data_IF_852561507900
#
_entry.id   IF_852561507900
#
_cell.length_a   1.000
_cell.length_b   1.000
_cell.length_c   1.000
_cell.angle_alpha   90.00
_cell.angle_beta   90.00
_cell.angle_gamma   90.00
#
_symmetry.space_group_name_H-M   'P 1'
#
loop_
_entity.id
_entity.type
_entity.pdbx_description
1 polymer ?
#
# COMPACT_ATOMS: atom_id res chain seq x y z
N UNK A 1 -34.77 45.02 -37.62
CA UNK A 1 -34.54 46.45 -36.77
C UNK A 1 -33.82 46.00 -35.24
N UNK A 2 -32.63 46.55 -35.02
CA UNK A 2 -32.59 47.62 -34.13
C UNK A 2 -31.60 46.16 -32.89
N UNK A 3 -30.65 46.01 -33.11
CA UNK A 3 -29.55 46.52 -32.09
C UNK A 3 -29.70 47.17 -30.78
N UNK A 4 -28.99 46.53 -29.96
CA UNK A 4 -27.79 47.36 -28.91
C UNK A 4 -26.81 46.19 -27.82
N UNK A 5 -25.55 46.79 -28.58
CA UNK A 5 -24.42 46.09 -27.63
C UNK A 5 -24.40 46.75 -26.55
N UNK A 6 -23.77 46.42 -25.45
CA UNK A 6 -23.22 47.08 -24.80
C UNK A 6 -21.90 45.90 -23.78
N UNK A 7 -20.63 46.67 -23.09
CA UNK A 7 -19.51 45.66 -23.27
C UNK A 7 -18.87 45.60 -21.53
N UNK A 8 -17.75 44.82 -22.46
CA UNK A 8 -17.10 44.64 -21.17
C UNK A 8 -16.22 45.35 -20.61
N UNK A 9 -15.66 45.02 -19.52
CA UNK A 9 -14.95 45.81 -18.74
C UNK A 9 -13.48 45.07 -18.74
N UNK A 10 -12.18 45.02 -19.49
CA UNK A 10 -11.07 44.89 -19.21
C UNK A 10 -10.20 45.89 -17.76
N UNK A 11 -9.80 44.82 -16.73
CA UNK A 11 -8.44 46.11 -15.87
C UNK A 11 -7.79 44.62 -15.53
N UNK A 12 -6.74 44.47 -16.04
CA UNK A 12 -5.10 44.96 -15.88
C UNK A 12 -4.53 44.26 -15.34
N UNK A 13 -3.36 43.51 -15.38
CA UNK A 13 -2.39 43.44 -14.91
C UNK A 13 -1.78 43.96 -13.68
N UNK A 14 -1.21 43.68 -12.83
CA UNK A 14 -0.46 44.14 -12.10
C UNK A 14 0.77 43.20 -11.19
N UNK A 15 1.75 43.18 -11.86
CA UNK A 15 3.28 42.11 -11.06
C UNK A 15 2.89 42.88 -9.79
N UNK A 16 4.01 41.87 -8.64
CA UNK A 16 4.67 41.97 -8.13
C UNK A 16 5.14 41.10 -7.30
N UNK A 17 6.17 40.20 -7.48
CA UNK A 17 7.40 40.52 -7.14
C UNK A 17 7.97 40.23 -5.47
N UNK A 18 8.84 38.76 -5.61
CA UNK A 18 9.81 38.14 -4.63
C UNK A 18 9.50 37.95 -3.33
N UNK A 19 10.28 36.86 -3.01
CA UNK A 19 10.69 35.68 -2.46
C UNK A 19 11.55 36.68 -1.21
N UNK A 20 11.65 36.30 -0.15
CA UNK A 20 12.15 35.01 0.20
C UNK A 20 12.43 33.99 1.15
N UNK A 21 12.25 32.91 0.91
CA UNK A 21 12.33 31.70 1.64
C UNK A 21 14.31 31.70 2.33
N UNK A 22 13.97 32.20 3.19
CA UNK A 22 15.97 31.75 3.61
C UNK A 22 15.73 31.63 5.66
N UNK A 23 16.14 30.94 6.34
CA UNK A 23 16.43 30.84 7.61
C UNK A 23 15.91 31.49 8.70
N UNK A 24 15.28 30.08 9.28
CA UNK A 24 14.86 29.70 10.42
C UNK A 24 15.85 27.91 11.05
N UNK A 25 16.72 28.54 11.25
CA UNK A 25 17.32 27.13 12.20
C UNK A 25 18.85 27.69 12.89
N UNK A 26 19.56 27.60 13.95
CA UNK A 26 19.71 27.86 14.98
C UNK A 26 19.27 29.25 15.49
N UNK A 27 18.79 28.75 16.81
CA UNK A 27 19.22 29.14 18.02
C UNK A 27 17.76 28.80 19.00
N UNK A 28 18.27 27.92 19.91
CA UNK A 28 18.40 27.12 20.91
C UNK A 28 19.21 26.47 21.78
N UNK A 29 20.16 27.00 22.28
CA UNK A 29 21.07 26.28 23.00
C UNK A 29 21.67 27.54 24.06
N UNK A 30 21.44 27.99 24.69
CA UNK A 30 22.33 28.58 25.88
C UNK A 30 21.14 29.01 26.84
N UNK A 31 20.64 28.45 27.81
CA UNK A 31 20.60 28.81 29.29
C UNK A 31 19.90 27.99 30.38
N UNK A 32 20.89 27.66 30.81
CA UNK A 32 20.85 27.43 32.52
C UNK A 32 22.26 26.37 32.84
N UNK A 33 23.03 27.73 33.60
CA UNK A 33 23.94 27.48 34.13
C UNK A 33 23.73 28.63 35.46
N UNK A 34 23.63 28.59 36.35
CA UNK A 34 23.94 29.66 37.72
C UNK A 34 22.81 28.58 38.78
N UNK A 35 23.80 27.89 40.20
CA UNK A 35 23.60 27.87 41.28
C UNK A 35 24.25 26.38 41.87
N UNK A 36 25.39 26.49 42.51
CA UNK A 36 26.07 27.30 43.37
C UNK A 36 26.37 25.84 44.83
N UNK A 37 27.28 25.49 44.86
CA UNK A 37 27.27 25.20 46.31
C UNK A 37 29.32 25.12 46.19
N UNK A 38 30.49 25.50 46.66
CA UNK A 38 31.42 25.07 47.30
C UNK A 38 31.15 24.12 48.71
N UNK A 39 31.43 23.20 48.22
CA UNK A 39 32.53 22.34 49.35
C UNK A 39 33.86 21.65 49.00
N UNK A 40 35.10 21.94 49.87
CA UNK A 40 36.01 21.86 50.25
C UNK A 40 36.41 20.47 50.57
N UNK A 41 36.70 19.29 49.51
CA UNK A 41 37.54 18.14 50.49
C UNK A 41 38.88 17.99 49.60
N UNK A 42 39.38 17.39 50.60
CA UNK A 42 40.95 17.20 50.14
C UNK A 42 41.16 16.35 49.16
N UNK A 43 42.79 16.93 48.99
CA UNK A 43 43.74 15.90 47.84
C UNK A 43 43.54 14.94 48.72
N UNK A 44 43.62 13.75 47.72
CA UNK A 44 44.33 12.31 47.80
C UNK A 44 45.05 11.90 46.97
N UNK A 45 46.50 11.53 47.25
CA UNK A 45 46.99 11.45 46.21
C UNK A 45 46.81 10.36 45.04
N UNK A 46 47.06 10.38 43.75
CA UNK A 46 46.60 9.39 42.62
C UNK A 46 47.84 8.31 42.89
N UNK A 47 47.26 6.81 42.35
CA UNK A 47 48.40 6.25 42.23
C UNK A 47 48.82 5.80 40.95
N UNK A 48 50.15 5.25 40.59
CA UNK A 48 50.18 5.60 39.25
C UNK A 48 50.17 5.30 37.92
N UNK A 49 49.98 5.27 36.75
CA UNK A 49 49.70 5.22 35.33
C UNK A 49 50.13 4.11 35.03
N UNK A 50 49.66 2.72 35.62
CA UNK A 50 49.72 1.39 34.60
C UNK A 50 48.37 0.63 34.11
N UNK A 51 48.84 -0.07 32.52
CA UNK A 51 47.55 -0.55 32.11
C UNK A 51 46.87 0.02 31.02
N UNK A 52 47.70 0.18 30.33
CA UNK A 52 46.63 0.77 29.42
C UNK A 52 45.11 -0.66 29.01
N UNK A 53 44.06 -0.33 29.31
CA UNK A 53 42.65 -0.81 29.42
C UNK A 53 42.54 -0.66 28.14
N UNK A 54 42.88 -2.23 27.16
CA UNK A 54 42.67 -2.41 25.91
C UNK A 54 41.34 -2.04 26.27
N UNK A 55 40.82 -1.73 24.95
CA UNK A 55 38.82 -1.33 24.41
C UNK A 55 38.13 -2.57 24.75
N UNK A 56 36.96 -2.86 25.42
CA UNK A 56 36.33 -4.06 25.58
C UNK A 56 36.41 -4.64 24.25
N UNK A 57 36.92 -5.98 23.93
CA UNK A 57 36.49 -6.82 22.91
C UNK A 57 35.08 -6.60 22.27
N UNK A 58 34.36 -6.22 21.08
CA UNK A 58 33.13 -6.27 20.71
C UNK A 58 32.70 -7.69 20.80
N UNK A 59 31.93 -7.85 21.54
CA UNK A 59 31.09 -8.85 21.76
C UNK A 59 30.62 -9.47 20.72
N UNK A 60 31.15 -10.40 20.56
CA UNK A 60 30.39 -11.38 18.95
C UNK A 60 29.29 -11.88 19.52
N UNK A 61 28.18 -11.78 19.12
CA UNK A 61 26.94 -12.14 19.74
C UNK A 61 26.75 -13.37 18.91
N UNK A 62 27.15 -14.60 18.84
CA UNK A 62 26.86 -15.91 17.89
C UNK A 62 26.06 -15.91 17.31
N UNK A 63 25.92 -15.72 16.15
CA UNK A 63 24.46 -16.00 14.91
C UNK A 63 24.45 -15.07 14.54
N UNK A 64 24.10 -13.58 14.58
CA UNK A 64 23.64 -12.54 14.20
C UNK A 64 24.29 -11.41 13.19
N UNK A 65 24.01 -11.19 11.72
CA UNK A 65 24.82 -10.56 11.14
C UNK A 65 24.87 -8.78 12.11
N UNK A 66 26.67 -8.33 11.58
CA UNK A 66 26.94 -7.65 11.94
C UNK A 66 26.50 -5.98 12.24
N UNK A 67 26.70 -5.04 12.25
CA UNK A 67 25.84 -3.84 12.26
C UNK A 67 26.84 -3.27 11.07
N UNK A 68 28.05 -3.30 10.31
CA UNK A 68 28.02 -3.22 8.86
C UNK A 68 27.25 -4.49 7.86
N UNK A 69 27.05 -5.94 8.03
CA UNK A 69 26.43 -6.24 6.89
C UNK A 69 25.28 -5.67 7.29
N UNK A 70 24.57 -5.87 8.15
CA UNK A 70 23.35 -5.12 8.18
C UNK A 70 23.19 -3.88 7.23
N UNK A 71 23.64 -2.91 7.21
CA UNK A 71 23.70 -1.11 6.69
C UNK A 71 24.22 -1.60 5.21
N UNK A 72 24.73 -3.07 5.01
CA UNK A 72 25.10 -3.08 3.36
C UNK A 72 23.52 -3.93 3.00
N UNK A 73 22.78 -4.72 4.02
CA UNK A 73 21.83 -5.47 3.45
C UNK A 73 20.92 -4.40 3.22
N UNK A 74 20.50 -3.30 3.76
CA UNK A 74 19.66 -2.49 3.80
C UNK A 74 19.80 -1.56 2.45
N UNK A 75 21.34 -1.38 2.24
CA UNK A 75 21.06 -0.42 0.97
C UNK A 75 21.00 -1.35 -0.38
N UNK A 76 21.68 -2.40 0.11
CA UNK A 76 20.98 -3.49 -1.29
C UNK A 76 19.24 -3.57 -1.38
N UNK A 77 18.70 -3.96 -0.39
CA UNK A 77 17.48 -3.49 -0.35
C UNK A 77 16.47 -2.69 -1.22
N UNK A 78 17.14 -1.25 -0.81
CA UNK A 78 16.94 0.27 -1.04
C UNK A 78 16.94 0.28 -2.26
N UNK A 79 18.17 -0.02 -2.86
CA UNK A 79 18.86 0.01 -4.13
C UNK A 79 17.90 -1.09 -5.57
N UNK A 80 17.43 -1.97 -5.02
CA UNK A 80 16.17 -2.84 -5.55
C UNK A 80 14.67 -2.09 -5.71
N UNK A 81 14.59 -1.17 -4.92
CA UNK A 81 13.10 -0.25 -5.26
C UNK A 81 13.33 0.70 -6.77
N UNK A 82 12.38 0.77 -7.37
CA UNK A 82 12.03 1.64 -8.14
C UNK A 82 10.62 2.52 -8.34
N UNK A 83 10.66 3.46 -9.50
CA UNK A 83 9.57 4.07 -10.16
C UNK A 83 8.34 3.37 -10.53
N UNK A 84 7.52 3.23 -10.50
CA UNK A 84 5.95 2.65 -11.52
C UNK A 84 5.68 3.66 -11.92
N UNK A 85 5.31 4.18 -13.37
CA UNK A 85 4.38 5.59 -13.90
C UNK A 85 3.43 4.30 -14.70
N UNK A 86 2.13 4.88 -14.80
CA UNK A 86 1.42 3.98 -15.66
C UNK A 86 -0.10 4.71 -16.43
N UNK A 87 0.25 4.27 -17.66
CA UNK A 87 -0.77 5.14 -17.79
C UNK A 87 -2.17 4.00 -18.66
N UNK A 88 -3.13 4.30 -17.90
CA UNK A 88 -4.21 3.28 -18.31
C UNK A 88 -4.95 3.36 -19.28
N UNK A 89 -5.85 2.64 -19.58
CA UNK A 89 -6.82 2.51 -21.00
C UNK A 89 -7.38 3.27 -20.82
N UNK A 90 -8.18 4.51 -22.05
CA UNK A 90 -9.07 5.51 -21.94
C UNK A 90 -10.28 5.23 -21.09
N UNK A 91 -10.81 4.03 -21.97
CA UNK A 91 -11.85 3.10 -21.35
C UNK A 91 -11.75 2.75 -20.03
N UNK A 92 -10.82 2.33 -19.41
CA UNK A 92 -10.36 1.53 -18.29
C UNK A 92 -11.83 1.78 -17.38
N UNK A 93 -12.29 0.89 -16.63
CA UNK A 93 -13.31 1.21 -15.59
C UNK A 93 -12.30 1.28 -14.01
N UNK A 94 -11.41 1.03 -14.24
CA UNK A 94 -10.49 1.86 -13.20
C UNK A 94 -10.17 2.97 -12.98
N UNK A 95 -10.37 3.48 -13.86
CA UNK A 95 -9.97 5.21 -14.33
C UNK A 95 -10.81 5.83 -12.98
N UNK A 96 -12.37 5.44 -12.68
CA UNK A 96 -13.43 6.52 -12.04
C UNK A 96 -12.97 6.06 -10.54
N UNK A 97 -11.82 5.24 -10.07
CA UNK A 97 -11.01 5.14 -8.73
C UNK A 97 -9.89 5.17 -8.68
N UNK A 98 -9.06 5.43 -9.55
CA UNK A 98 -7.37 5.41 -9.52
C UNK A 98 -7.05 6.62 -9.97
N UNK A 99 -7.39 7.16 -11.08
CA UNK A 99 -7.54 8.27 -12.02
C UNK A 99 -6.98 6.86 -13.74
N UNK A 100 -6.46 8.10 -14.56
CA UNK A 100 -6.11 7.35 -15.67
C UNK A 100 -4.19 7.27 -15.65
N UNK A 101 -3.72 8.07 -15.23
CA UNK A 101 -2.09 8.52 -14.06
C UNK A 101 -1.79 7.82 -13.53
N UNK A 102 -1.47 7.29 -12.97
CA UNK A 102 -0.66 6.41 -12.05
C UNK A 102 0.66 6.49 -11.83
N UNK A 103 1.10 7.04 -10.27
CA UNK A 103 2.65 7.00 -10.54
C UNK A 103 2.29 5.56 -8.43
N UNK A 104 3.67 5.09 -8.71
CA UNK A 104 3.95 4.56 -7.33
C UNK A 104 5.55 3.59 -7.70
N UNK A 105 5.83 2.39 -6.81
CA UNK A 105 6.83 2.04 -6.71
C UNK A 105 6.68 0.47 -6.96
N UNK A 106 7.74 -0.42 -7.30
CA UNK A 106 7.74 -1.50 -7.26
C UNK A 106 9.05 -2.34 -7.11
N UNK A 107 9.47 -2.97 -6.54
CA UNK A 107 10.44 -3.78 -5.92
C UNK A 107 11.12 -4.31 -7.35
N UNK A 108 12.51 -4.59 -7.47
CA UNK A 108 12.88 -5.78 -8.64
C UNK A 108 13.10 -7.51 -7.72
N UNK A 109 12.76 -8.47 -8.15
CA UNK A 109 12.17 -9.70 -7.59
C UNK A 109 13.18 -11.11 -8.21
N UNK A 110 13.69 -10.79 -9.40
CA UNK A 110 14.64 -11.38 -9.81
C UNK A 110 15.61 -10.94 -10.90
N UNK A 111 16.36 -11.37 -11.37
CA UNK A 111 18.05 -11.23 -12.49
C UNK A 111 17.23 -10.97 -13.61
N UNK A 112 15.89 -11.49 -13.92
CA UNK A 112 15.37 -11.19 -14.94
C UNK A 112 14.61 -9.80 -15.44
N UNK A 113 14.67 -9.10 -14.16
CA UNK A 113 14.02 -7.65 -14.17
C UNK A 113 12.02 -7.56 -13.89
N UNK A 114 12.00 -9.03 -13.22
CA UNK A 114 10.62 -8.87 -12.79
C UNK A 114 10.37 -8.00 -11.48
N UNK A 115 9.34 -7.63 -11.62
CA UNK A 115 9.00 -5.81 -10.70
C UNK A 115 7.92 -6.53 -9.79
N UNK A 116 7.49 -6.34 -8.72
CA UNK A 116 6.99 -6.61 -7.74
C UNK A 116 6.10 -5.06 -7.28
N UNK A 117 5.12 -5.21 -7.88
CA UNK A 117 4.14 -3.87 -7.28
C UNK A 117 3.06 -4.19 -6.50
N UNK A 118 2.01 -2.76 -6.41
CA UNK A 118 0.68 -3.13 -6.00
C UNK A 118 -0.11 -2.96 -7.39
N UNK A 119 -1.51 -4.02 -7.22
CA UNK A 119 -1.84 -4.19 -8.93
C UNK A 119 -2.90 -3.16 -8.91
N UNK A 120 -3.65 -1.95 -8.36
CA UNK A 120 -3.96 -1.02 -8.26
C UNK A 120 -3.22 -0.02 -9.56
N UNK A 121 -1.95 -0.31 -9.37
CA UNK A 121 -0.87 0.80 -10.50
C UNK A 121 -1.24 0.30 -11.94
N UNK A 122 -1.15 -1.16 -11.90
CA UNK A 122 -1.25 -1.69 -13.45
C UNK A 122 -2.74 -1.97 -13.95
N UNK A 123 -3.66 -2.27 -12.97
CA UNK A 123 -4.72 -2.88 -13.68
C UNK A 123 -5.25 -1.97 -15.04
N UNK A 124 -5.82 -2.61 -15.99
CA UNK A 124 -6.35 -1.94 -17.19
C UNK A 124 -4.82 -0.98 -18.08
N UNK A 125 -3.85 -1.31 -17.71
CA UNK A 125 -2.42 -0.25 -17.96
C UNK A 125 -2.28 -0.54 -19.88
N UNK A 126 -2.22 0.51 -20.12
CA UNK A 126 -1.67 0.68 -21.75
C UNK A 126 -0.31 1.14 -21.56
N UNK A 127 0.27 1.54 -21.16
CA UNK A 127 1.64 1.76 -20.99
C UNK A 127 2.04 1.45 -19.55
N UNK A 128 3.60 1.13 -19.30
CA UNK A 128 3.92 0.95 -18.21
C UNK A 128 5.61 1.34 -18.68
N UNK A 129 5.96 2.29 -17.30
CA UNK A 129 7.53 3.06 -17.59
C UNK A 129 7.77 2.33 -15.82
N UNK A 130 9.37 1.38 -15.94
CA UNK A 130 9.86 1.74 -14.84
C UNK A 130 11.09 2.73 -14.55
N UNK A 131 10.99 3.93 -13.37
CA UNK A 131 11.80 4.81 -13.50
C UNK A 131 13.06 4.43 -12.48
N UNK A 132 14.21 4.62 -12.53
CA UNK A 132 15.05 4.52 -11.83
C UNK A 132 15.63 5.47 -11.39
N UNK A 133 16.55 5.32 -9.77
CA UNK A 133 16.87 6.69 -9.21
C UNK A 133 18.01 8.05 -9.90
N UNK A 134 18.64 7.66 -11.53
CA UNK A 134 18.64 8.34 -12.48
C UNK A 134 18.03 9.10 -13.53
N UNK A 135 16.77 9.01 -12.76
CA UNK A 135 15.62 9.41 -13.85
C UNK A 135 15.34 8.94 -14.84
N UNK A 136 16.01 7.72 -15.72
CA UNK A 136 15.86 6.94 -17.22
C UNK A 136 14.52 6.44 -16.59
N UNK A 137 13.86 6.08 -17.77
CA UNK A 137 12.83 5.64 -17.68
C UNK A 137 12.35 4.50 -18.59
N UNK A 138 12.36 3.30 -18.33
CA UNK A 138 12.44 1.60 -19.03
C UNK A 138 11.00 1.58 -19.27
N UNK A 139 10.64 0.68 -20.32
CA UNK A 139 9.80 0.31 -21.01
C UNK A 139 9.39 -1.00 -20.00
N UNK A 140 8.42 -1.16 -19.90
CA UNK A 140 7.62 -2.41 -19.33
C UNK A 140 6.44 -2.95 -19.55
N UNK A 141 6.05 -4.51 -19.55
CA UNK A 141 4.71 -4.86 -19.84
C UNK A 141 3.92 -5.67 -18.70
N UNK A 142 2.89 -5.41 -18.25
CA UNK A 142 2.43 -5.88 -17.40
C UNK A 142 2.26 -7.78 -17.52
N UNK A 143 2.54 -7.97 -16.44
CA UNK A 143 3.03 -10.31 -16.27
C UNK A 143 1.47 -10.24 -15.81
N UNK A 144 1.34 -9.76 -14.16
CA UNK A 144 0.06 -10.73 -13.71
C UNK A 144 -0.55 -9.39 -12.97
N UNK A 145 -1.86 -9.80 -12.33
CA UNK A 145 -2.62 -8.92 -11.88
C UNK A 145 -3.54 -9.76 -10.91
N UNK A 146 -3.02 -9.96 -9.62
CA UNK A 146 -4.17 -10.69 -8.88
C UNK A 146 -5.14 -10.09 -7.72
N UNK A 147 -6.01 -10.57 -8.08
CA UNK A 147 -7.54 -9.56 -7.70
C UNK A 147 -7.68 -9.60 -6.02
N UNK A 148 -7.18 -11.58 -6.03
CA UNK A 148 -7.37 -12.11 -4.71
C UNK A 148 -6.00 -11.30 -3.71
N UNK A 149 -5.27 -11.16 -3.40
CA UNK A 149 -4.40 -10.45 -2.80
C UNK A 149 -3.83 -8.98 -3.60
N UNK A 150 -3.94 -8.87 -4.48
CA UNK A 150 -3.82 -7.34 -4.70
C UNK A 150 -2.61 -6.97 -5.41
N UNK A 151 -1.63 -8.01 -5.79
CA UNK A 151 -0.45 -7.99 -6.11
C UNK A 151 -0.40 -7.68 -7.51
N UNK A 152 0.32 -6.82 -8.19
CA UNK A 152 0.58 -6.86 -9.58
C UNK A 152 2.21 -7.25 -9.85
N UNK A 153 2.69 -8.18 -11.31
CA UNK A 153 4.24 -7.91 -11.75
C UNK A 153 3.87 -7.72 -13.03
N UNK A 154 5.23 -6.63 -13.32
CA UNK A 154 5.37 -6.28 -14.55
C UNK A 154 7.09 -6.85 -15.00
N UNK A 155 6.86 -6.72 -15.92
CA UNK A 155 8.43 -7.43 -16.69
C UNK A 155 9.44 -6.11 -17.67
N UNK A 156 10.57 -5.73 -16.97
CA UNK A 156 10.79 -4.96 -17.51
C UNK A 156 11.47 -5.45 -19.37
N UNK A 157 11.37 -4.40 -20.30
CA UNK A 157 11.66 -4.70 -21.40
C UNK A 157 12.90 -4.69 -22.08
N UNK A 158 13.93 -4.10 -21.48
CA UNK A 158 15.62 -3.62 -21.25
C UNK A 158 15.96 -4.73 -19.55
N UNK A 159 17.11 -5.00 -19.90
CA UNK A 159 18.27 -5.27 -18.44
C UNK A 159 17.72 -3.74 -17.24
N UNK A 160 17.94 -4.47 -16.17
CA UNK A 160 17.88 -3.40 -15.36
C UNK A 160 19.22 -3.89 -14.61
N UNK A 161 19.83 -2.78 -14.50
CA UNK A 161 20.92 -2.59 -13.44
C UNK A 161 21.02 -2.32 -11.90
N UNK A 162 20.33 -3.45 -11.53
CA UNK A 162 19.81 -3.47 -10.23
C UNK A 162 19.66 -4.78 -9.48
N UNK A 163 20.31 -5.09 -8.37
CA UNK A 163 20.42 -6.55 -7.87
C UNK A 163 18.52 -7.14 -7.15
N UNK A 164 17.83 -7.88 -7.58
CA UNK A 164 16.90 -7.96 -6.90
C UNK A 164 17.34 -8.09 -5.39
N UNK A 165 15.93 -7.76 -4.71
CA UNK A 165 15.70 -8.03 -3.29
C UNK A 165 15.13 -9.79 -3.15
N UNK A 166 16.29 -9.98 -1.61
CA UNK A 166 15.06 -11.25 -1.03
C UNK A 166 14.20 -11.02 -0.67
N UNK A 167 13.09 -12.51 -0.88
CA UNK A 167 11.68 -12.58 0.01
C UNK A 167 11.56 -13.33 1.04
N UNK A 168 11.76 -12.11 2.21
CA UNK A 168 11.81 -12.47 3.65
C UNK A 168 10.33 -13.48 3.84
N UNK A 169 10.01 -13.60 5.55
CA UNK A 169 9.30 -14.25 6.06
C UNK A 169 8.65 -13.48 7.06
N UNK A 170 7.28 -12.69 6.64
CA UNK A 170 6.29 -11.60 7.27
C UNK A 170 5.70 -12.35 8.37
N UNK A 171 5.54 -13.59 8.32
CA UNK A 171 5.09 -14.16 9.45
C UNK A 171 5.35 -14.16 11.25
N UNK A 172 6.98 -14.10 11.01
CA UNK A 172 7.89 -13.48 12.44
C UNK A 172 7.38 -12.08 12.57
N UNK A 173 6.82 -11.36 11.95
CA UNK A 173 6.91 -9.79 12.62
C UNK A 173 6.05 -9.95 13.89
N UNK A 174 6.54 -8.84 14.53
CA UNK A 174 6.05 -8.64 16.06
C UNK A 174 5.47 -7.11 15.84
N UNK A 175 4.22 -6.77 16.90
CA UNK A 175 3.86 -5.24 17.05
C UNK A 175 5.39 -4.69 17.43
N UNK A 176 5.29 -3.80 17.52
CA UNK A 176 6.40 -2.73 17.84
C UNK A 176 7.74 -3.17 17.06
N UNK A 177 8.31 -3.50 16.44
CA UNK A 177 9.10 -3.96 15.18
C UNK A 177 9.33 -3.41 14.12
N UNK A 178 10.71 -2.86 14.48
CA UNK A 178 11.46 -1.59 13.74
C UNK A 178 11.57 -2.48 11.81
N UNK A 179 11.25 -1.73 11.12
CA UNK A 179 11.32 -1.77 9.67
C UNK A 179 11.90 -0.98 8.61
N UNK A 180 11.97 -1.08 7.55
CA UNK A 180 12.24 -0.07 6.57
C UNK A 180 11.39 -0.06 5.12
N UNK A 181 10.77 1.14 5.03
CA UNK A 181 10.16 1.02 3.85
C UNK A 181 10.77 1.59 3.14
N UNK A 182 10.87 1.79 1.91
CA UNK A 182 11.62 2.13 0.29
C UNK A 182 10.30 2.57 -0.14
N UNK A 183 10.34 3.49 -0.66
CA UNK A 183 9.55 4.29 -2.32
C UNK A 183 10.43 4.46 -2.98
N UNK A 184 10.17 4.09 -4.54
CA UNK A 184 10.90 4.30 -5.99
C UNK A 184 10.45 5.96 -6.35
N UNK A 185 11.37 6.47 -8.07
CA UNK A 185 10.46 7.16 -8.49
C UNK A 185 11.15 8.41 -8.02
N UNK A 186 10.80 9.84 -9.01
CA UNK A 186 11.22 11.14 -8.82
C UNK A 186 11.18 11.38 -7.52
N UNK A 187 10.10 10.93 -6.31
CA UNK A 187 9.90 11.77 -4.91
C UNK A 187 10.32 10.17 -4.04
N UNK A 188 11.09 9.41 -4.11
CA UNK A 188 11.52 8.72 -3.47
C UNK A 188 11.91 8.54 -2.23
N UNK A 189 11.78 7.30 -1.54
CA UNK A 189 12.06 7.88 0.05
C UNK A 189 12.52 6.74 0.51
N UNK A 190 13.31 6.31 1.70
CA UNK A 190 13.79 5.70 2.90
C UNK A 190 13.15 6.14 4.21
N UNK A 191 12.38 5.11 4.34
CA UNK A 191 12.12 5.64 6.32
C UNK A 191 12.45 4.40 7.08
N UNK A 192 12.44 4.92 8.12
CA UNK A 192 11.92 3.64 9.48
C UNK A 192 10.46 3.88 9.71
N UNK A 193 10.10 2.79 10.42
CA UNK A 193 8.87 2.85 10.60
C UNK A 193 8.22 1.51 11.64
N UNK A 194 7.60 1.41 11.94
CA UNK A 194 6.82 -0.08 12.88
C UNK A 194 5.86 -0.74 12.84
N UNK A 195 6.21 -1.51 12.90
CA UNK A 195 4.69 -2.89 12.86
C UNK A 195 3.94 -1.84 14.12
N UNK A 196 2.63 -1.69 13.98
CA UNK A 196 1.60 -1.39 15.18
C UNK A 196 0.87 -2.81 15.02
N UNK A 197 0.30 -3.52 13.91
CA UNK A 197 -0.48 -5.07 14.03
C UNK A 197 -0.32 -5.69 12.81
N UNK A 198 -1.20 -6.85 12.95
CA UNK A 198 -1.36 -7.59 12.10
C UNK A 198 -2.66 -8.46 12.10
N UNK A 199 -3.51 -8.10 11.49
CA UNK A 199 -4.81 -8.44 11.39
C UNK A 199 -5.25 -8.71 10.13
N UNK A 200 -6.62 -8.75 9.95
CA UNK A 200 -7.28 -8.96 8.84
C UNK A 200 -7.99 -7.40 8.34
N UNK A 201 -7.95 -7.52 6.94
CA UNK A 201 -8.25 -6.06 6.62
C UNK A 201 -9.40 -6.54 5.30
N UNK A 202 -10.46 -6.07 5.38
CA UNK A 202 -12.17 -5.90 4.60
C UNK A 202 -11.88 -4.82 3.74
N UNK A 203 -11.93 -4.63 2.32
CA UNK A 203 -12.18 -3.14 2.09
C UNK A 203 -13.58 -3.16 1.67
N UNK A 204 -13.64 -1.42 1.74
CA UNK A 204 -15.13 -1.17 1.20
C UNK A 204 -15.67 -1.81 -0.18
N UNK A 205 -15.03 -2.51 -0.97
CA UNK A 205 -14.96 -2.73 -1.96
C UNK A 205 -14.66 -4.44 -2.11
N UNK A 206 -15.63 -5.25 -2.91
CA UNK A 206 -14.78 -6.89 -2.64
C UNK A 206 -13.29 -7.17 -2.55
N UNK A 207 -13.07 -7.08 -1.46
CA UNK A 207 -11.65 -7.41 -0.83
C UNK A 207 -11.31 -7.81 0.48
N UNK A 208 -10.03 -8.83 0.48
CA UNK A 208 -9.86 -9.29 1.87
C UNK A 208 -8.33 -9.47 1.94
N UNK A 209 -7.60 -9.45 3.19
CA UNK A 209 -6.40 -10.24 3.17
C UNK A 209 -6.45 -10.43 5.04
N UNK A 210 -6.29 -11.67 4.64
CA UNK A 210 -6.17 -12.39 6.32
C UNK A 210 -5.55 -11.63 7.33
N UNK A 211 -4.14 -11.58 6.85
CA UNK A 211 -3.11 -10.99 7.77
C UNK A 211 -2.52 -9.64 7.14
N UNK A 212 -2.83 -8.59 6.95
CA UNK A 212 -2.63 -7.59 6.48
C UNK A 212 -1.80 -7.31 7.09
N UNK A 213 -0.14 -6.43 7.32
CA UNK A 213 0.83 -5.97 8.25
C UNK A 213 0.77 -4.53 8.17
N UNK A 214 -0.23 -3.27 9.10
CA UNK A 214 0.10 -2.35 9.35
C UNK A 214 0.85 -1.63 10.33
N UNK A 215 1.43 -0.34 9.44
CA UNK A 215 2.76 0.37 10.12
C UNK A 215 2.46 1.94 10.28
N UNK A 216 2.76 2.09 11.28
CA UNK A 216 3.36 3.71 11.42
C UNK A 216 5.02 4.39 11.16
N UNK A 217 5.09 5.78 11.08
CA UNK A 217 4.04 6.70 10.74
C UNK A 217 3.52 6.43 9.32
N UNK A 218 2.78 7.06 9.34
CA UNK A 218 1.41 7.25 7.87
C UNK A 218 2.54 7.90 6.75
N UNK A 219 2.44 7.42 5.64
CA UNK A 219 3.00 7.74 4.42
C UNK A 219 2.09 7.67 3.38
N UNK A 220 2.19 9.06 2.72
CA UNK A 220 1.63 9.12 1.35
C UNK A 220 1.99 8.87 0.28
N UNK A 221 3.30 7.99 -0.12
CA UNK A 221 3.89 7.17 -1.52
C UNK A 221 3.74 5.71 -1.12
N UNK A 222 2.84 5.31 -0.55
CA UNK A 222 2.95 4.08 0.05
C UNK A 222 2.63 3.00 -1.15
N UNK A 223 2.11 3.38 -2.45
CA UNK A 223 1.59 2.92 -3.71
C UNK A 223 2.85 1.95 -4.23
N UNK A 224 2.58 0.61 -3.42
CA UNK A 224 3.86 -0.12 -4.24
C UNK A 224 4.95 0.03 -3.27
N UNK A 225 5.36 0.82 -2.40
CA UNK A 225 6.55 0.65 -1.40
C UNK A 225 6.55 -0.70 -0.72
N UNK A 226 7.85 -0.83 -0.69
CA UNK A 226 8.66 -1.90 -0.19
C UNK A 226 8.62 -1.60 0.87
N UNK A 227 8.50 -2.79 1.45
CA UNK A 227 8.64 -2.89 3.58
C UNK A 227 10.03 -4.01 3.74
N UNK A 228 10.90 -4.08 4.26
CA UNK A 228 12.20 -4.27 4.61
C UNK A 228 12.38 -4.44 5.92
N UNK A 229 12.71 -5.92 6.16
CA UNK A 229 13.13 -6.22 7.73
C UNK A 229 14.70 -6.21 7.84
N UNK A 230 15.49 -5.85 9.11
CA UNK A 230 16.50 -5.38 9.13
C UNK A 230 17.63 -6.09 8.10
N UNK A 231 17.19 -7.38 7.99
CA UNK A 231 18.16 -8.15 6.84
C UNK A 231 18.34 -7.93 5.42
N UNK A 232 17.25 -6.76 5.04
CA UNK A 232 17.17 -6.23 3.66
C UNK A 232 16.31 -7.49 2.62
N UNK A 233 15.38 -8.08 3.94
CA UNK A 233 14.53 -8.86 2.78
C UNK A 233 13.04 -8.06 2.90
N UNK A 234 12.29 -8.74 1.89
CA UNK A 234 11.37 -8.27 1.29
C UNK A 234 10.27 -8.66 2.19
N UNK A 235 9.42 -7.90 2.85
CA UNK A 235 8.66 -8.48 4.20
C UNK A 235 6.90 -8.22 3.55
N UNK A 236 6.57 -7.23 3.01
CA UNK A 236 5.51 -6.92 1.70
C UNK A 236 5.45 -5.99 1.17
N UNK A 237 4.58 -5.52 0.42
CA UNK A 237 4.00 -4.05 -0.62
C UNK A 237 3.03 -3.41 -0.10
N UNK A 238 3.45 -2.34 -0.19
CA UNK A 238 2.35 -0.99 0.24
C UNK A 238 1.22 -0.55 -0.56
N UNK A 239 0.00 -0.70 0.34
CA UNK A 239 -1.28 -0.91 -0.55
C UNK A 239 -1.89 0.67 -0.09
N UNK A 240 -2.58 0.56 0.76
CA UNK A 240 -3.16 1.74 1.22
C UNK A 240 -2.94 2.78 2.58
N UNK A 241 -3.21 4.13 2.83
CA UNK A 241 -3.32 4.73 3.61
C UNK A 241 -4.35 4.34 4.68
N UNK A 242 -4.35 3.98 6.01
CA UNK A 242 -5.65 3.41 6.63
C UNK A 242 -6.06 4.88 7.99
N UNK A 243 -7.14 5.14 8.25
CA UNK A 243 -6.78 6.57 9.13
C UNK A 243 -7.27 5.23 10.39
N UNK A 244 -6.88 4.18 10.71
CA UNK A 244 -6.45 3.26 11.75
C UNK A 244 -5.65 2.25 11.68
N UNK A 245 -4.37 2.38 11.59
CA UNK A 245 -3.33 0.94 11.61
C UNK A 245 -3.90 0.12 12.91
N UNK A 246 -4.16 0.60 14.18
CA UNK A 246 -3.97 -0.37 15.47
C UNK A 246 -5.69 -1.14 15.27
N UNK A 247 -6.20 -0.78 14.46
CA UNK A 247 -7.91 -1.89 14.85
C UNK A 247 -8.28 -1.40 15.91
N UNK A 248 -9.78 -2.00 16.02
CA UNK A 248 -10.81 -1.78 17.21
C UNK A 248 -11.91 -0.61 16.82
N UNK A 249 -12.53 -0.66 17.52
CA UNK A 249 -13.63 0.42 17.33
C UNK A 249 -12.91 1.73 18.66
N UNK A 250 -11.82 1.60 18.93
CA UNK A 250 -11.17 2.65 19.62
C UNK A 250 -11.26 3.99 19.44
N UNK A 251 -11.28 5.03 20.47
CA UNK A 251 -11.72 5.98 20.12
C UNK A 251 -10.07 6.87 19.88
N UNK A 252 -8.65 5.85 20.07
CA UNK A 252 -7.86 6.53 19.38
C UNK A 252 -7.27 5.90 18.60
N UNK A 253 -7.38 6.63 17.24
CA UNK A 253 -7.32 6.63 15.98
C UNK A 253 -5.94 6.51 15.39
N UNK A 254 -4.91 6.10 15.22
CA UNK A 254 -3.65 6.13 15.02
C UNK A 254 -3.38 5.27 13.22
N UNK A 255 -3.62 6.90 12.39
CA UNK A 255 -3.30 6.71 11.18
C UNK A 255 -1.98 6.07 10.89
N UNK A 256 -1.90 5.27 9.26
CA UNK A 256 -0.73 4.74 8.87
C UNK A 256 -1.06 3.55 7.82
N UNK A 257 -0.03 3.01 7.67
CA UNK A 257 -0.02 1.94 6.15
C UNK A 257 -0.35 0.34 6.53
N UNK A 258 -1.08 0.11 5.30
CA UNK A 258 -1.45 -1.18 4.75
C UNK A 258 -0.45 -1.32 4.21
N UNK A 259 0.09 -2.91 4.34
CA UNK A 259 1.23 -3.75 3.32
C UNK A 259 0.57 -4.87 2.98
N UNK A 260 0.65 -5.93 1.97
CA UNK A 260 0.60 -7.02 1.54
C UNK A 260 1.70 -7.72 1.99
N UNK A 261 1.77 -8.70 2.74
CA UNK A 261 2.81 -9.29 3.15
C UNK A 261 2.70 -10.53 1.59
N UNK A 262 3.98 -10.54 1.81
CA UNK A 262 4.91 -11.23 0.58
C UNK A 262 5.04 -12.80 0.78
N UNK A 263 4.15 -13.64 1.80
CA UNK A 263 3.85 -14.69 1.96
C UNK A 263 2.53 -14.70 1.12
N UNK A 264 1.71 -13.96 0.84
CA UNK A 264 0.91 -14.56 -0.41
C UNK A 264 1.30 -14.19 -1.56
N UNK A 265 2.37 -13.64 -1.66
CA UNK A 265 3.06 -14.22 -3.14
C UNK A 265 3.75 -15.09 -3.39
N UNK A 266 4.47 -15.63 -2.41
CA UNK A 266 5.29 -17.04 -2.79
C UNK A 266 4.58 -18.10 -3.28
N UNK A 267 3.11 -18.72 -2.74
CA UNK A 267 2.96 -19.40 -2.87
C UNK A 267 2.31 -19.87 -4.76
N UNK A 268 2.11 -18.20 -5.04
CA UNK A 268 1.13 -18.19 -6.22
C UNK A 268 2.24 -17.73 -7.31
N UNK A 269 3.53 -17.46 -6.85
CA UNK A 269 4.84 -16.71 -8.18
C UNK A 269 4.56 -17.23 -9.48
N UNK A 270 4.83 -18.41 -9.16
CA UNK A 270 4.46 -19.25 -10.19
C UNK A 270 3.46 -19.16 -11.02
N UNK A 271 1.89 -19.25 -10.60
CA UNK A 271 0.76 -19.15 -11.57
C UNK A 271 0.93 -17.91 -12.29
N UNK A 272 1.30 -16.96 -11.19
CA UNK A 272 1.35 -15.12 -11.64
C UNK A 272 2.09 -15.17 -13.08
N UNK A 273 3.22 -15.64 -13.11
CA UNK A 273 3.90 -15.58 -14.52
C UNK A 273 3.45 -16.32 -15.39
N UNK A 274 2.96 -17.70 -15.46
CA UNK A 274 2.38 -18.55 -16.29
C UNK A 274 1.22 -18.13 -17.20
N UNK A 275 0.41 -17.56 -15.80
CA UNK A 275 -0.73 -17.27 -16.15
C UNK A 275 -1.86 -15.84 -16.20
N UNK A 276 -1.07 -15.01 -15.67
CA UNK A 276 -1.05 -13.61 -15.00
C UNK A 276 -1.90 -13.36 -14.27
N UNK A 277 -2.55 -14.54 -13.42
CA UNK A 277 -3.25 -14.22 -12.31
C UNK A 277 -3.83 -15.21 -10.96
N UNK A 278 -3.68 -15.68 -9.97
CA UNK A 278 -3.67 -16.49 -9.73
C UNK A 278 -5.16 -17.59 -9.75
N UNK A 279 -5.52 -18.78 -9.69
CA UNK A 279 -7.38 -19.16 -9.35
C UNK A 279 -7.78 -19.01 -8.26
N UNK A 280 -7.34 -17.77 -7.29
CA UNK A 280 -8.12 -17.61 -6.12
C UNK A 280 -8.49 -16.39 -6.85
N UNK A 281 -8.01 -15.61 -8.04
CA UNK A 281 -8.85 -14.14 -8.56
C UNK A 281 -9.89 -14.75 -9.65
N UNK A 282 -9.82 -15.84 -9.89
CA UNK A 282 -11.92 -15.91 -10.15
C UNK A 282 -12.32 -16.25 -9.29
N UNK A 283 -13.36 -15.03 -8.75
CA UNK A 283 -14.02 -14.94 -7.59
C UNK A 283 -15.26 -14.68 -7.97
N UNK A 284 -16.06 -14.79 -7.46
CA UNK A 284 -17.71 -13.71 -7.59
C UNK A 284 -17.43 -12.87 -7.55
N UNK A 285 -17.72 -11.55 -8.17
CA UNK A 285 -18.11 -10.21 -8.01
C UNK A 285 -19.55 -9.43 -8.35
N UNK A 286 -19.81 -8.71 -7.59
CA UNK A 286 -21.30 -8.12 -8.08
C UNK A 286 -21.71 -6.94 -8.29
N UNK A 287 -20.15 -6.03 -7.72
CA UNK A 287 -20.25 -4.40 -8.19
C UNK A 287 -20.11 -3.65 -6.90
N UNK A 288 -20.23 -4.39 -5.77
CA UNK A 288 -20.97 -3.63 -4.58
C UNK A 288 -19.46 -2.99 -4.12
N UNK A 289 -19.94 -1.51 -3.26
CA UNK A 289 -18.96 -0.96 -2.40
C UNK A 289 -19.92 -0.66 -0.98
N UNK A 290 -19.27 -1.65 0.32
CA UNK A 290 -20.09 -1.58 1.18
C UNK A 290 -19.32 -1.24 2.43
N UNK A 291 -19.78 -0.43 3.62
CA UNK A 291 -19.19 0.12 5.08
C UNK A 291 -20.08 -0.92 5.69
N UNK A 292 -19.05 -1.24 6.80
CA UNK A 292 -19.18 -1.89 8.40
C UNK A 292 -19.39 -0.54 9.02
N UNK A 293 -20.56 -0.83 9.75
CA UNK A 293 -21.20 0.10 10.87
C UNK A 293 -21.76 -0.22 12.03
N UNK A 294 -21.15 -0.36 13.09
CA UNK A 294 -22.67 -0.61 14.48
C UNK A 294 -22.48 -2.46 14.06
N UNK A 295 -22.25 -3.20 13.58
CA UNK A 295 -22.42 -4.58 13.14
C UNK A 295 -23.26 -4.70 12.13
N UNK A 296 -23.50 -3.59 10.90
CA UNK A 296 -24.30 -3.25 10.40
C UNK A 296 -23.20 -3.55 8.81
N UNK A 297 -24.27 -3.81 7.65
CA UNK A 297 -23.37 -3.98 6.51
C UNK A 297 -24.34 -3.30 5.75
N UNK A 298 -23.95 -1.98 4.73
CA UNK A 298 -24.40 -0.85 4.10
C UNK A 298 -23.68 -0.52 3.12
N UNK A 299 -24.72 -0.70 1.61
CA UNK A 299 -24.17 -0.54 0.26
C UNK A 299 -23.58 0.98 0.04
N UNK A 300 -22.52 1.57 0.02
CA UNK A 300 -22.29 2.57 -0.04
C UNK A 300 -22.35 3.33 -1.78
N UNK A 301 -21.98 2.52 -2.45
CA UNK A 301 -21.75 2.60 -4.21
C UNK A 301 -22.23 1.61 -4.75
N UNK A 302 -22.95 1.37 -5.53
CA UNK A 302 -23.26 0.02 -6.93
C UNK A 302 -22.47 0.57 -7.99
N UNK A 303 -21.42 -0.03 -8.56
CA UNK A 303 -20.56 0.01 -9.73
C UNK A 303 -21.26 0.04 -11.07
N UNK A 304 -21.57 1.06 -12.07
CA UNK A 304 -22.08 0.97 -13.41
C UNK A 304 -22.02 -0.16 -14.13
N UNK A 305 -22.97 -0.75 -14.75
CA UNK A 305 -23.10 -1.76 -15.59
C UNK A 305 -22.42 -3.16 -14.10
N UNK A 306 -22.67 -3.20 -13.41
CA UNK A 306 -22.36 -3.96 -12.32
C UNK A 306 -23.52 -5.33 -12.44
N UNK A 307 -23.25 -6.84 -11.93
CA UNK A 307 -24.58 -7.20 -11.21
C UNK A 307 -25.32 -6.64 -10.77
N UNK A 308 -25.02 -5.80 -9.38
CA UNK A 308 -25.71 -5.60 -8.68
C UNK A 308 -26.76 -4.37 -9.32
N UNK A 309 -26.06 -3.72 -9.78
CA UNK A 309 -26.73 -2.41 -10.23
C UNK A 309 -28.05 -3.45 -11.06
N UNK A 310 -27.67 -4.36 -12.17
CA UNK A 310 -28.59 -4.85 -13.03
C UNK A 310 -29.66 -5.57 -12.22
N UNK A 311 -29.45 -6.10 -10.95
CA UNK A 311 -30.19 -6.76 -9.43
C UNK A 311 -31.10 -5.76 -9.26
N UNK A 312 -31.00 -4.89 -9.38
CA UNK A 312 -31.21 -3.06 -8.58
C UNK A 312 -31.05 -2.95 -7.33
N UNK A 313 -29.99 -3.44 -6.84
CA UNK A 313 -29.42 -3.16 -5.64
C UNK A 313 -29.01 -1.57 -5.46
N UNK A 314 -29.03 -0.69 -4.41
CA UNK A 314 -29.00 1.05 -4.41
C UNK A 314 -27.93 1.15 -2.98
N UNK A 315 -27.44 2.01 -3.44
CA UNK A 315 -26.59 2.89 -2.03
C UNK A 315 -28.02 2.97 -0.89
N UNK A 316 -27.81 2.63 0.25
CA UNK A 316 -28.88 2.76 1.16
C UNK A 316 -29.06 1.42 1.58
N UNK A 317 -28.84 0.57 0.74
CA UNK A 317 -29.59 -1.21 1.08
C UNK A 317 -28.56 -1.26 2.41
N UNK A 318 -29.27 -2.05 3.47
CA UNK A 318 -28.45 -2.83 4.51
C UNK A 318 -28.14 -4.47 3.99
N UNK A 319 -27.29 -4.65 4.26
CA UNK A 319 -26.85 -6.69 4.07
C UNK A 319 -27.65 -6.53 4.98
N UNK A 320 -28.20 -7.72 5.16
CA UNK A 320 -28.46 -8.66 6.57
C UNK A 320 -28.02 -9.91 6.59
N UNK A 321 -28.62 -10.58 4.96
CA UNK A 321 -27.77 -12.18 4.78
C UNK A 321 -27.14 -11.97 3.14
N UNK A 322 -26.53 -13.12 2.66
CA UNK A 322 -25.90 -13.34 1.68
C UNK A 322 -26.07 -14.98 1.91
N UNK A 323 -26.49 -15.49 0.98
CA UNK A 323 -27.19 -17.35 0.66
C UNK A 323 -27.86 -17.65 1.65
N UNK A 324 -28.46 -16.95 2.30
CA UNK A 324 -29.30 -17.06 3.77
C UNK A 324 -28.15 -17.48 5.08
N UNK A 325 -26.70 -16.97 5.12
CA UNK A 325 -25.66 -16.60 5.78
C UNK A 325 -26.18 -15.10 6.14
N UNK A 326 -25.90 -15.35 7.86
CA UNK A 326 -26.05 -13.17 8.28
C UNK A 326 -24.85 -12.97 8.11
N UNK A 327 -25.16 -11.55 7.66
CA UNK A 327 -23.65 -10.53 7.63
C UNK A 327 -23.77 -9.49 8.62
N UNK A 328 -22.85 -9.46 9.62
CA UNK A 328 -22.43 -8.36 10.57
C UNK A 328 -21.37 -7.63 10.63
N UNK A 329 -20.02 -8.17 9.54
CA UNK A 329 -19.02 -7.17 9.11
C UNK A 329 -18.85 -7.47 7.39
N UNK A 330 -18.21 -6.35 6.84
CA UNK A 330 -17.47 -6.99 5.55
C UNK A 330 -16.63 -7.87 5.12
N UNK A 331 -16.05 -8.74 6.55
CA UNK A 331 -15.27 -9.94 6.25
C UNK A 331 -15.79 -11.03 6.28
N UNK A 332 -17.30 -10.99 6.72
CA UNK A 332 -18.42 -12.13 6.59
C UNK A 332 -18.98 -12.04 5.41
N UNK A 333 -19.29 -10.77 4.57
CA UNK A 333 -20.20 -10.82 3.06
C UNK A 333 -18.60 -11.23 2.36
N UNK A 334 -17.68 -10.56 2.48
CA UNK A 334 -16.60 -11.15 1.31
C UNK A 334 -16.25 -12.79 1.54
N UNK A 335 -15.87 -12.85 2.55
CA UNK A 335 -15.92 -14.34 2.13
C UNK A 335 -16.89 -15.59 2.53
N UNK A 336 -17.99 -15.05 2.90
CA UNK A 336 -19.43 -15.97 2.71
C UNK A 336 -19.26 -15.82 0.80
N UNK A 337 -19.62 -14.44 0.01
CA UNK A 337 -19.62 -14.08 -1.68
C UNK A 337 -18.59 -15.33 -1.69
N UNK A 338 -17.20 -15.74 -1.87
CA UNK A 338 -16.65 -16.34 -2.21
C UNK A 338 -16.49 -17.87 -1.97
N UNK A 339 -16.58 -17.89 -0.75
CA UNK A 339 -17.18 -19.58 -0.32
C UNK A 339 -18.50 -20.27 -0.96
N UNK A 340 -19.09 -19.62 -2.21
CA UNK A 340 -19.75 -20.50 -2.69
C UNK A 340 -19.37 -20.90 -3.95
N UNK A 341 -18.11 -20.88 -4.23
CA UNK A 341 -17.56 -21.21 -5.05
C UNK A 341 -16.97 -21.25 -6.59
N UNK A 342 -17.68 -21.35 -7.14
CA UNK A 342 -17.72 -20.61 -8.63
C UNK A 342 -18.06 -19.04 -8.89
N UNK A 343 -17.33 -18.60 -9.62
CA UNK A 343 -17.36 -16.81 -9.85
C UNK A 343 -18.35 -16.66 -10.37
N UNK A 344 -19.16 -17.28 -11.54
CA UNK A 344 -20.22 -16.86 -12.13
C UNK A 344 -21.22 -18.17 -11.57
N UNK A 345 -22.31 -17.11 -10.70
CA UNK A 345 -23.07 -18.14 -10.04
C UNK A 345 -24.42 -17.16 -9.31
N UNK A 346 -25.58 -17.92 -9.10
CA UNK A 346 -26.72 -16.53 -8.57
C UNK A 346 -26.49 -16.60 -6.98
N UNK A 347 -26.11 -15.56 -6.60
CA UNK A 347 -26.19 -15.05 -5.22
C UNK A 347 -27.50 -14.01 -4.55
N UNK A 348 -28.09 -14.84 -3.56
CA UNK A 348 -28.42 -14.62 -2.65
C UNK A 348 -28.60 -13.16 -1.71
N UNK A 349 -29.26 -12.11 -1.90
CA UNK A 349 -28.97 -11.34 -1.25
C UNK A 349 -30.52 -10.90 0.00
N UNK A 350 -30.34 -10.56 0.93
CA UNK A 350 -31.46 -9.83 1.80
C UNK A 350 -31.17 -8.71 1.85
N UNK A 351 -31.90 -7.81 1.98
CA UNK A 351 -31.43 -6.40 2.37
C UNK A 351 -32.62 -5.60 2.93
N UNK A 352 -32.31 -4.37 3.72
CA UNK A 352 -33.09 -3.93 4.38
C UNK A 352 -33.36 -2.38 3.92
N UNK A 353 -34.11 -2.14 2.74
CA UNK A 353 -34.47 -0.96 2.10
C UNK A 353 -35.39 0.30 2.52
N UNK A 354 -35.04 1.44 3.42
CA UNK A 354 -36.22 2.04 3.88
C UNK A 354 -37.33 0.76 4.64
N UNK A 355 -36.54 0.76 6.13
CA UNK A 355 -36.67 -0.29 6.68
C UNK A 355 -37.38 -1.65 6.60
N UNK A 356 -37.83 -1.78 5.14
CA UNK A 356 -38.70 -2.81 4.60
C UNK A 356 -37.69 -3.79 4.17
N UNK A 357 -38.32 -5.45 3.76
CA UNK A 357 -37.09 -6.18 4.15
C UNK A 357 -37.54 -6.86 2.12
N UNK A 358 -35.87 -7.12 1.66
CA UNK A 358 -36.16 -7.10 0.26
C UNK A 358 -35.45 -8.64 -0.22
N UNK A 359 -35.60 -9.35 -1.13
CA UNK A 359 -34.61 -10.00 -1.53
C UNK A 359 -34.14 -10.35 -2.96
N UNK A 360 -32.87 -10.19 -3.45
CA UNK A 360 -31.88 -9.92 -4.68
C UNK A 360 -31.64 -11.04 -5.28
N UNK A 361 -31.71 -11.34 -6.49
CA UNK A 361 -30.75 -12.81 -6.79
C UNK A 361 -30.03 -11.42 -8.09
N UNK A 362 -28.67 -12.22 -7.53
CA UNK A 362 -27.44 -11.76 -8.19
C UNK A 362 -27.11 -12.10 -9.32
N UNK A 363 -26.32 -12.08 -10.63
CA UNK A 363 -25.71 -13.02 -10.99
C UNK A 363 -24.83 -13.07 -11.00
N UNK A 364 -23.19 -13.35 -10.12
CA UNK A 364 -22.00 -12.98 -10.36
C UNK A 364 -21.27 -13.27 -11.17
N UNK A 365 -20.21 -12.43 -11.35
CA UNK A 365 -19.28 -12.64 -12.65
C UNK A 365 -18.05 -12.53 -12.33
N UNK A 366 -17.07 -13.49 -13.11
CA UNK A 366 -15.97 -13.76 -12.52
C UNK A 366 -15.23 -12.01 -13.26
N UNK A 367 -14.19 -11.62 -11.79
CA UNK A 367 -13.68 -10.12 -11.25
C UNK A 367 -12.87 -9.84 -12.96
N UNK A 368 -11.80 -11.23 -13.12
CA UNK A 368 -11.24 -11.32 -13.93
C UNK A 368 -11.41 -10.87 -15.62
N UNK A 369 -13.06 -11.09 -15.83
CA UNK A 369 -13.79 -10.94 -16.98
C UNK A 369 -14.40 -9.63 -17.32
N UNK A 370 -14.52 -8.86 -16.02
CA UNK A 370 -14.83 -7.38 -16.40
C UNK A 370 -13.56 -6.30 -16.19
N UNK A 371 -12.54 -6.85 -16.29
CA UNK A 371 -10.93 -5.73 -16.85
C UNK A 371 -11.26 -5.68 -17.58
N UNK A 372 -11.09 -4.61 -19.09
CA UNK A 372 -10.62 -3.80 -19.83
C UNK A 372 -8.66 -4.94 -20.02
N UNK A 373 -8.06 -5.37 -21.33
CA UNK A 373 -7.11 -5.48 -21.79
C UNK A 373 -6.22 -4.72 -22.70
N UNK A 374 -5.40 -4.24 -22.74
CA UNK A 374 -4.50 -3.45 -23.95
C UNK A 374 -4.21 -4.44 -24.91
N UNK A 375 -4.93 -3.89 -26.53
CA UNK A 375 -5.02 -4.84 -27.22
C UNK A 375 -3.06 -5.52 -28.04
N UNK A 376 -2.95 -6.71 -27.81
CA UNK A 376 -1.51 -6.70 -28.77
C UNK A 376 -0.46 -6.77 -27.14
N UNK A 377 -0.64 -7.17 -25.82
CA UNK A 377 0.03 -7.52 -24.87
C UNK A 377 -0.47 -8.81 -24.51
#
# INVERSE_FOLDING_TARGET
MTSLLSPRPRSRLRHLLSAPRLRWCLTMLAALASAGVWTLAQAQEAPPPDAAAQPPAASTTEGGMSEQERMLALRRASDAVLGVEVLALSNARSNDSVGRERQGSGVVIDDNGLVLTIGYLIVEAEQVQLVLDDQRRLPARVVAYDVATGFGLVQALTPLPLTPAPLGDSTVLRDGEPIMIVSGGDSGAVSLAQVISRRPFSGYWEYQIDQAVFTVPPRTDHSGAALFNAEGELLGVGSLLVANALGGDDATRMPGNMFVPVELLKPILAELRSRGSSAASRRAWLGLNCMERDGQVQVLRVNNESPAEVAGLQPGDRIERIDGANVQSLEQLWKQLWSGGQAEREVTLDVRRDGQPRRFTVHSVDRMTTLSKAEGI
#
